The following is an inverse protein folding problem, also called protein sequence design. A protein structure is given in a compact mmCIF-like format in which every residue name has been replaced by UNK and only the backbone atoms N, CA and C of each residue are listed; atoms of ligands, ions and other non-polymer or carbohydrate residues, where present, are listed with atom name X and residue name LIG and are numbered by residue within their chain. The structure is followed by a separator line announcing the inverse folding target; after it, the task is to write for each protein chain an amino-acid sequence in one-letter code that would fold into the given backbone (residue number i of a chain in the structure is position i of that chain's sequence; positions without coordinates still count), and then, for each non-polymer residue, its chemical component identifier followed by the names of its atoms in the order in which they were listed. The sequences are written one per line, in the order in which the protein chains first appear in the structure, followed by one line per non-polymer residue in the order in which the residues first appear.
data_IF_695981617537
#
_entry.id   IF_695981617537
#
_cell.length_a   1.000
_cell.length_b   1.000
_cell.length_c   1.000
_cell.angle_alpha   90.00
_cell.angle_beta   90.00
_cell.angle_gamma   90.00
#
_symmetry.space_group_name_H-M   'P 1'
#
loop_
_entity.id
_entity.type
_entity.pdbx_description
1 polymer ?
#
# COMPACT_ATOMS: atom_id res chain seq x y z
N UNK A 1 14.18 17.97 2.41
CA UNK A 1 14.59 17.03 1.14
C UNK A 1 13.00 16.64 0.51
N UNK A 2 13.33 16.68 -1.00
CA UNK A 2 11.75 16.24 -1.50
C UNK A 2 11.99 14.40 -1.62
N UNK A 3 10.92 13.59 -1.33
CA UNK A 3 11.15 12.25 -1.35
C UNK A 3 10.57 11.76 -2.05
N UNK A 4 11.06 10.41 -2.87
CA UNK A 4 9.46 9.39 -3.75
C UNK A 4 10.56 8.36 -2.97
N UNK A 5 9.11 7.77 -2.74
CA UNK A 5 9.11 6.56 -2.30
C UNK A 5 8.73 5.52 -3.28
N UNK A 6 9.91 4.79 -3.87
CA UNK A 6 9.92 4.22 -4.87
C UNK A 6 9.23 2.83 -4.77
N UNK A 7 9.01 2.07 -3.62
CA UNK A 7 8.31 1.11 -3.22
C UNK A 7 7.84 1.26 -2.14
N UNK A 8 6.36 1.20 -2.15
CA UNK A 8 5.25 0.14 -0.53
C UNK A 8 4.42 -0.88 -1.32
N UNK A 9 3.70 -0.95 -0.15
CA UNK A 9 2.42 -1.90 0.05
C UNK A 9 0.92 -1.33 0.44
N UNK A 10 0.19 -1.39 0.20
CA UNK A 10 -1.28 -1.36 1.17
C UNK A 10 -1.66 -2.45 0.98
N UNK A 11 -2.15 -2.80 2.40
CA UNK A 11 -2.50 -4.02 2.75
C UNK A 11 -4.13 -3.65 3.53
N UNK A 12 -5.21 -4.01 2.91
CA UNK A 12 -6.62 -3.40 3.88
C UNK A 12 -7.33 -4.61 2.76
N UNK A 13 -7.76 -5.16 4.62
CA UNK A 13 -8.43 -6.75 4.75
C UNK A 13 -9.83 -6.03 3.90
N UNK A 14 -10.20 -5.07 3.40
CA UNK A 14 -11.52 -4.53 2.67
C UNK A 14 -11.18 -5.31 1.74
N UNK A 15 -10.08 -5.91 0.85
CA UNK A 15 -9.96 -6.59 -0.52
C UNK A 15 -9.48 -7.64 -0.02
N UNK A 16 -9.21 -9.18 -0.86
CA UNK A 16 -8.61 -10.59 -0.48
C UNK A 16 -7.22 -10.60 -0.41
N UNK A 17 -6.81 -10.94 0.69
CA UNK A 17 -5.71 -10.62 1.00
C UNK A 17 -5.46 -12.65 1.51
N UNK A 18 -4.44 -12.71 0.33
CA UNK A 18 -4.07 -14.40 1.01
C UNK A 18 -3.19 -14.83 1.73
N UNK A 19 -2.73 -16.13 2.47
CA UNK A 19 -1.20 -16.70 3.13
C UNK A 19 -0.75 -16.62 1.93
N UNK A 20 0.65 -16.79 2.03
CA UNK A 20 1.94 -17.17 1.27
C UNK A 20 3.06 -17.23 2.25
N UNK A 21 3.05 -18.95 1.61
CA UNK A 21 3.73 -19.59 2.68
C UNK A 21 4.18 -19.70 3.91
N UNK A 22 2.81 -19.57 4.69
CA UNK A 22 2.71 -19.32 6.28
C UNK A 22 2.30 -18.57 6.87
N UNK A 23 2.58 -17.60 6.05
CA UNK A 23 3.04 -15.73 6.33
C UNK A 23 1.32 -15.22 5.51
N UNK A 24 0.53 -14.11 6.90
CA UNK A 24 -0.38 -13.44 6.81
C UNK A 24 0.06 -11.92 6.86
N UNK A 25 0.34 -10.62 6.42
CA UNK A 25 0.59 -9.49 6.81
C UNK A 25 -0.11 -9.20 7.36
N UNK A 26 0.37 -7.94 8.30
CA UNK A 26 -1.09 -7.41 9.45
C UNK A 26 -1.18 -6.41 8.24
N UNK A 27 -2.34 -5.45 8.85
CA UNK A 27 -2.75 -4.25 7.88
C UNK A 27 -2.14 -3.58 8.09
N UNK A 28 -1.89 -2.27 6.82
CA UNK A 28 -1.57 -1.41 6.59
C UNK A 28 -2.49 -0.69 5.44
N UNK A 29 -3.29 0.65 6.07
CA UNK A 29 -4.04 0.92 4.79
C UNK A 29 -3.51 2.12 4.54
N UNK A 30 -4.12 3.06 3.78
CA UNK A 30 -3.55 4.19 2.91
C UNK A 30 -3.43 5.26 4.23
N UNK A 31 -4.25 5.45 5.29
CA UNK A 31 -4.32 6.62 6.54
C UNK A 31 -2.73 5.86 7.15
N UNK A 32 -1.92 4.71 7.30
CA UNK A 32 -1.35 4.18 8.30
C UNK A 32 0.04 4.69 7.48
N UNK A 33 0.31 4.62 6.11
CA UNK A 33 1.35 5.07 4.91
C UNK A 33 1.33 6.45 5.47
N UNK A 34 0.27 7.40 5.31
CA UNK A 34 0.27 8.38 5.05
C UNK A 34 0.49 9.04 6.81
N UNK A 35 0.53 8.53 7.64
CA UNK A 35 0.87 8.91 9.31
C UNK A 35 1.91 8.06 9.22
N UNK A 36 2.90 6.98 8.81
CA UNK A 36 3.85 6.76 9.01
C UNK A 36 5.13 8.00 7.99
N UNK A 37 4.67 8.42 6.64
CA UNK A 37 5.67 9.35 5.75
C UNK A 37 5.31 10.71 6.13
N UNK A 38 4.36 11.09 7.33
CA UNK A 38 4.04 12.52 7.14
C UNK A 38 5.37 13.13 7.56
N UNK A 39 6.27 12.58 8.04
CA UNK A 39 7.60 13.65 8.48
C UNK A 39 8.72 13.83 7.46
N UNK A 40 8.41 12.92 6.48
CA UNK A 40 9.03 12.35 5.60
C UNK A 40 9.61 13.55 4.27
N UNK A 41 8.79 14.37 4.13
CA UNK A 41 7.97 15.07 2.98
C UNK A 41 8.15 14.30 1.37
N UNK A 42 7.39 13.04 1.53
CA UNK A 42 7.49 12.39 0.29
C UNK A 42 6.12 12.94 -0.24
N UNK A 43 6.93 13.24 -1.96
CA UNK A 43 6.44 14.33 -2.77
C UNK A 43 5.53 13.21 -3.82
N UNK A 44 5.66 12.00 -4.00
CA UNK A 44 5.13 11.37 -4.75
C UNK A 44 5.61 9.55 -4.37
N UNK A 45 5.60 8.18 -4.96
CA UNK A 45 5.35 6.96 -4.45
C UNK A 45 5.26 6.50 -5.72
N UNK A 46 5.56 4.79 -5.48
CA UNK A 46 4.11 3.93 -6.05
C UNK A 46 4.30 2.80 -5.42
N UNK A 47 2.91 2.46 -5.58
CA UNK A 47 2.35 1.03 -5.12
C UNK A 47 2.47 0.01 -5.72
N UNK A 48 2.81 -1.23 -5.56
CA UNK A 48 3.09 -2.44 -5.66
C UNK A 48 2.37 -3.31 -5.37
N UNK A 49 1.84 -4.28 -5.79
CA UNK A 49 1.13 -5.42 -5.33
C UNK A 49 1.91 -6.51 -5.00
N UNK A 50 1.58 -6.83 -3.47
CA UNK A 50 2.27 -7.77 -2.63
C UNK A 50 1.83 -9.18 -3.27
N UNK A 51 2.54 -10.62 -2.78
CA UNK A 51 2.77 -11.98 -3.46
C UNK A 51 0.79 -11.98 -3.22
N UNK A 52 0.77 -11.76 -1.81
CA UNK A 52 -0.35 -12.69 -0.91
C UNK A 52 -1.91 -11.39 -1.55
N UNK A 53 -1.70 -10.34 -2.50
CA UNK A 53 -3.14 -10.06 -3.30
C UNK A 53 -3.13 -10.63 -4.31
N UNK A 54 -1.83 -11.31 -4.91
CA UNK A 54 -2.31 -12.48 -6.38
C UNK A 54 -2.19 -11.35 -7.53
N UNK A 55 -3.38 -11.48 -7.98
CA UNK A 55 -3.93 -10.70 -9.34
C UNK A 55 -5.09 -9.60 -8.49
N UNK A 56 -5.51 -9.40 -7.66
CA UNK A 56 -6.65 -8.27 -7.39
C UNK A 56 -5.77 -6.95 -7.81
N UNK A 57 -6.87 -6.19 -8.24
CA UNK A 57 -6.06 -4.33 -8.89
C UNK A 57 -7.23 -3.76 -7.97
N UNK A 58 -8.68 -4.20 -7.84
CA UNK A 58 -9.63 -3.10 -6.81
C UNK A 58 -9.09 -2.47 -5.50
N UNK A 59 -7.98 -3.32 -4.86
CA UNK A 59 -7.29 -2.60 -3.71
C UNK A 59 -6.52 -1.85 -4.35
N UNK A 60 -5.78 -1.69 -5.32
CA UNK A 60 -5.03 -1.14 -6.11
C UNK A 60 -5.22 0.05 -6.33
N UNK A 61 -6.33 0.05 -7.30
CA UNK A 61 -7.27 1.33 -7.85
C UNK A 61 -7.79 2.23 -6.67
N UNK A 62 -8.08 1.70 -5.54
CA UNK A 62 -8.69 1.81 -4.47
C UNK A 62 -7.72 2.97 -3.63
N UNK A 63 -6.86 2.37 -3.52
CA UNK A 63 -5.52 2.93 -3.10
C UNK A 63 -5.33 4.08 -3.91
N UNK A 64 -4.96 4.03 -5.15
CA UNK A 64 -4.17 5.14 -5.57
C UNK A 64 -5.44 6.29 -6.02
N UNK A 65 -6.81 5.51 -5.77
CA UNK A 65 -8.08 7.20 -5.81
C UNK A 65 -7.81 7.83 -4.41
N UNK A 66 -7.57 7.33 -3.03
CA UNK A 66 -7.17 7.81 -1.83
C UNK A 66 -5.96 8.58 -1.91
N UNK A 67 -4.88 8.03 -2.63
CA UNK A 67 -3.87 9.08 -2.74
C UNK A 67 -3.96 9.84 -3.91
N UNK A 68 -4.70 10.07 -4.42
CA UNK A 68 -4.85 11.25 -5.76
C UNK A 68 -3.95 10.66 -6.66
N UNK A 69 -3.28 9.67 -7.41
CA UNK A 69 -2.76 8.73 -7.96
C UNK A 69 -3.42 8.65 -9.27
#
# INVERSE_FOLDING_TARGET
MKLFDSHFHIIDYDFPVKENNGYMPPSFKVNDYLNHTQQLNVVGGAILSGSFQGFDQDYLISALNQLQG
#
